data_IF_090152505010
#
_entry.id   IF_090152505010
#
_cell.length_a   1.000
_cell.length_b   1.000
_cell.length_c   1.000
_cell.angle_alpha   90.00
_cell.angle_beta   90.00
_cell.angle_gamma   90.00
#
_symmetry.space_group_name_H-M   'P 1'
#
loop_
_entity.id
_entity.type
_entity.pdbx_description
1 polymer ?
#
# COMPACT_ATOMS: atom_id res chain seq x y z
N UNK A 1 -15.73 11.50 11.17
CA UNK A 1 -14.93 10.14 11.54
C UNK A 1 -14.41 10.30 12.45
N UNK A 2 -13.23 11.31 12.57
CA UNK A 2 -12.37 11.14 13.89
C UNK A 2 -13.09 11.24 15.29
N UNK A 3 -14.03 12.53 15.16
CA UNK A 3 -14.82 13.24 16.05
C UNK A 3 -15.73 12.05 16.68
N UNK A 4 -16.29 11.28 15.90
CA UNK A 4 -16.89 10.27 15.81
C UNK A 4 -16.94 8.90 16.04
N UNK A 5 -14.98 8.96 16.61
CA UNK A 5 -14.68 7.74 16.37
C UNK A 5 -14.63 6.15 15.26
N UNK A 6 -15.15 6.53 14.69
CA UNK A 6 -15.38 5.86 13.36
C UNK A 6 -14.77 5.11 12.68
N UNK A 7 -13.53 3.72 12.09
CA UNK A 7 -12.43 3.02 11.90
C UNK A 7 -13.01 3.60 10.81
N UNK A 8 -11.72 4.05 10.01
CA UNK A 8 -12.01 4.10 8.17
C UNK A 8 -10.78 3.98 7.39
N UNK A 9 -10.93 3.60 6.22
CA UNK A 9 -10.09 3.03 5.51
C UNK A 9 -10.01 4.01 4.00
N UNK A 10 -8.98 4.47 3.75
CA UNK A 10 -8.82 5.01 2.18
C UNK A 10 -8.50 3.73 1.35
N UNK A 11 -9.07 2.99 0.38
CA UNK A 11 -8.46 2.49 -0.99
C UNK A 11 -8.58 2.67 -1.88
N UNK A 12 -7.51 2.09 -2.36
CA UNK A 12 -7.19 2.75 -3.62
C UNK A 12 -6.64 1.76 -4.82
N UNK A 13 -6.76 1.98 -6.04
CA UNK A 13 -6.16 1.32 -7.35
C UNK A 13 -5.20 1.54 -7.92
N UNK A 14 -4.20 2.88 -6.72
CA UNK A 14 -2.90 3.73 -7.55
C UNK A 14 -1.53 2.60 -6.98
N UNK A 15 -0.83 1.66 -7.80
CA UNK A 15 -0.06 1.05 -7.33
C UNK A 15 1.10 1.61 -7.00
N UNK A 16 1.34 3.03 -7.91
CA UNK A 16 2.68 3.65 -7.57
C UNK A 16 3.40 4.17 -6.72
N UNK A 17 2.38 4.76 -5.78
CA UNK A 17 2.75 5.27 -4.34
C UNK A 17 2.87 4.20 -3.25
N UNK A 18 3.59 4.32 -2.18
CA UNK A 18 3.80 3.10 -0.85
C UNK A 18 2.94 4.40 -0.10
N UNK A 19 1.97 3.65 0.60
CA UNK A 19 1.52 4.38 1.87
C UNK A 19 1.80 5.29 2.59
N UNK A 20 3.02 5.65 2.62
CA UNK A 20 4.16 6.84 3.27
C UNK A 20 3.78 7.94 2.30
N UNK A 21 4.31 8.19 0.74
CA UNK A 21 4.06 8.78 -0.24
C UNK A 21 2.76 9.05 -0.18
N UNK A 22 1.40 8.06 -0.21
CA UNK A 22 -0.05 8.63 -0.25
C UNK A 22 -0.19 10.00 0.42
N UNK A 23 0.15 9.00 2.07
CA UNK A 23 0.04 10.10 3.67
C UNK A 23 0.56 11.45 3.33
N UNK A 24 1.88 11.27 2.47
CA UNK A 24 2.59 12.78 2.42
C UNK A 24 2.26 13.28 1.67
N UNK A 25 1.09 13.24 0.70
CA UNK A 25 0.52 13.54 -0.80
C UNK A 25 -0.84 14.09 -0.22
N UNK A 26 -1.38 13.48 0.94
CA UNK A 26 -2.56 13.79 1.21
C UNK A 26 -2.72 15.23 2.21
N UNK A 27 -1.68 14.76 3.02
CA UNK A 27 -1.13 15.60 3.84
C UNK A 27 -0.87 17.16 3.66
N UNK A 28 -0.34 16.89 2.21
CA UNK A 28 -0.15 18.43 1.05
C UNK A 28 -1.06 19.09 1.12
N UNK A 29 -2.53 18.63 0.63
CA UNK A 29 -3.92 18.43 0.23
C UNK A 29 -4.41 19.20 1.86
N UNK A 30 -4.24 19.23 2.61
CA UNK A 30 -5.06 19.58 3.92
C UNK A 30 -5.51 18.46 4.54
N UNK A 31 -4.87 16.78 4.11
CA UNK A 31 -5.78 15.78 4.26
C UNK A 31 -4.94 14.90 5.50
N UNK A 32 -5.35 15.11 6.77
CA UNK A 32 -4.65 14.10 7.71
C UNK A 32 -5.42 12.80 7.59
N UNK A 33 -4.61 11.63 6.36
CA UNK A 33 -5.06 10.70 6.61
C UNK A 33 -3.97 9.50 7.23
N UNK A 34 -4.02 9.09 8.69
CA UNK A 34 -3.33 8.23 9.07
C UNK A 34 -2.62 6.37 7.59
N UNK A 35 -1.52 6.68 8.02
CA UNK A 35 -0.83 5.75 7.31
C UNK A 35 -1.26 4.31 7.34
N UNK A 36 -1.82 3.67 8.18
CA UNK A 36 -2.58 2.67 8.52
C UNK A 36 -3.72 2.44 8.13
N UNK A 37 -4.54 3.68 7.79
CA UNK A 37 -5.58 3.72 7.19
C UNK A 37 -5.75 3.93 5.72
N UNK A 38 -4.42 3.83 4.97
CA UNK A 38 -3.90 3.59 3.69
C UNK A 38 -3.54 2.08 3.06
N UNK A 39 -4.91 1.93 2.42
CA UNK A 39 -4.70 0.51 1.56
C UNK A 39 -4.72 0.92 0.10
N UNK A 40 -3.53 0.14 -0.52
CA UNK A 40 -3.30 0.27 -2.26
C UNK A 40 -3.39 -1.05 -2.84
N UNK A 41 -3.76 -1.43 -3.71
CA UNK A 41 -3.52 -2.31 -5.18
C UNK A 41 -2.40 -2.99 -5.06
N UNK A 42 -1.30 -2.22 -4.73
CA UNK A 42 0.10 -2.49 -4.50
C UNK A 42 0.43 -3.50 -2.97
N UNK A 43 -0.55 -3.33 -1.99
CA UNK A 43 -0.46 -3.86 -1.28
C UNK A 43 -1.15 -5.40 -1.39
N UNK A 44 -2.27 -4.84 -1.64
CA UNK A 44 -3.41 -6.49 -2.20
C UNK A 44 -2.20 -7.32 -2.75
N UNK A 45 -1.94 -6.75 -3.69
CA UNK A 45 -1.55 -7.80 -4.46
C UNK A 45 -0.46 -9.12 -3.82
N UNK A 46 0.39 -7.88 -3.05
CA UNK A 46 1.62 -8.32 -2.58
C UNK A 46 0.90 -9.13 -1.46
N UNK A 47 -0.14 -9.15 -0.52
CA UNK A 47 -0.80 -9.64 0.69
C UNK A 47 -1.01 -11.10 -0.29
N UNK A 48 -1.96 -10.39 -1.14
CA UNK A 48 -2.39 -12.18 -1.95
C UNK A 48 -1.42 -13.28 -2.51
N UNK A 49 -0.28 -12.65 -2.88
CA UNK A 49 0.83 -12.89 -3.71
C UNK A 49 1.66 -13.83 -2.28
N UNK A 50 2.19 -13.53 -1.12
CA UNK A 50 2.19 -13.69 0.44
C UNK A 50 1.11 -15.19 0.32
N UNK A 51 -0.10 -15.05 0.91
CA UNK A 51 -1.04 -15.69 0.61
C UNK A 51 -1.31 -16.94 0.10
N UNK A 52 -0.35 -17.20 -1.39
CA UNK A 52 -0.19 -17.98 -2.18
C UNK A 52 0.96 -18.72 -1.74
N UNK A 53 2.02 -18.01 -1.93
CA UNK A 53 3.54 -18.58 -2.69
C UNK A 53 4.51 -17.36 -1.28
N UNK A 54 4.38 -17.69 -0.34
CA UNK A 54 5.52 -17.40 0.44
C UNK A 54 7.03 -17.30 0.23
N UNK A 55 7.65 -16.04 0.38
CA UNK A 55 9.09 -15.75 -0.05
C UNK A 55 9.63 -16.32 -1.50
N UNK A 56 8.46 -15.99 -2.70
CA UNK A 56 8.34 -15.91 -4.25
C UNK A 56 9.45 -15.53 -4.58
N UNK A 57 9.48 -15.64 -5.68
CA UNK A 57 10.38 -14.47 -6.93
C UNK A 57 9.55 -14.55 -7.98
N UNK A 58 9.38 -13.22 -8.61
CA UNK A 58 8.51 -12.61 -9.67
C UNK A 58 9.26 -11.40 -10.32
N UNK A 59 9.20 -11.37 -11.75
CA UNK A 59 9.33 -10.20 -12.89
C UNK A 59 8.16 -9.15 -12.52
N UNK A 60 8.95 -7.84 -12.11
CA UNK A 60 7.47 -6.98 -11.91
C UNK A 60 7.39 -5.80 -12.94
N UNK A 61 6.84 -5.25 -13.39
CA UNK A 61 6.45 -4.53 -14.26
C UNK A 61 5.63 -3.37 -13.10
N UNK A 62 6.22 -2.36 -12.85
CA UNK A 62 5.37 -1.12 -11.98
C UNK A 62 6.34 -0.38 -11.34
N UNK A 63 5.79 0.28 -10.71
CA UNK A 63 6.34 1.24 -9.96
C UNK A 63 6.53 1.20 -8.61
N UNK A 64 7.71 2.14 -7.63
CA UNK A 64 8.21 2.14 -6.24
C UNK A 64 6.74 1.61 -5.34
N UNK A 65 5.63 1.92 -5.44
CA UNK A 65 4.73 1.14 -4.92
C UNK A 65 4.32 -0.13 -4.85
N UNK A 66 4.49 -1.16 -6.00
CA UNK A 66 4.33 -1.96 -6.53
C UNK A 66 5.59 -2.97 -6.05
N UNK A 67 6.55 -1.95 -6.37
CA UNK A 67 8.00 -3.00 -6.10
C UNK A 67 8.40 -3.45 -4.39
N UNK A 68 8.67 -1.72 -3.86
CA UNK A 68 8.56 -1.74 -2.27
C UNK A 68 7.56 -3.15 -1.60
N UNK A 69 6.06 -2.91 -1.99
CA UNK A 69 5.23 -3.93 -1.05
C UNK A 69 5.96 -5.28 -1.48
N UNK A 70 6.21 -5.82 -2.85
CA UNK A 70 6.54 -6.93 -2.74
C UNK A 70 7.96 -7.28 -2.18
N UNK A 71 8.92 -6.06 -2.21
CA UNK A 71 10.03 -6.56 -1.41
C UNK A 71 9.83 -6.84 0.07
N UNK A 72 8.74 -6.10 0.79
CA UNK A 72 8.44 -6.24 2.02
C UNK A 72 8.18 -7.68 2.67
N UNK A 73 7.39 -8.14 1.34
CA UNK A 73 6.87 -9.61 1.76
C UNK A 73 7.98 -10.68 1.34
N UNK A 74 9.32 -10.26 1.49
CA UNK A 74 10.35 -11.17 1.17
C UNK A 74 10.32 -11.79 -0.21
N UNK A 75 9.89 -10.91 -1.17
CA UNK A 75 9.62 -11.40 -2.71
C UNK A 75 11.22 -10.76 -3.08
N UNK A 76 11.65 -11.88 -4.40
CA UNK A 76 12.78 -11.71 -5.11
C UNK A 76 12.49 -10.71 -6.47
N UNK A 77 12.61 -9.92 -6.59
CA UNK A 77 12.33 -9.29 -7.78
C UNK A 77 13.34 -9.43 -9.43
#
# INVERSE_FOLDING_TARGET
LRESGKPFLVLTNNSIYTPRDLHARLRRMGLDVPIDSIWTSALATAKFLDDQRPGGSAYVIGEAGLTTALHDIGYIL
#
